data_IF_498330371152
#
_entry.id   IF_498330371152
#
_cell.length_a   1.000
_cell.length_b   1.000
_cell.length_c   1.000
_cell.angle_alpha   90.00
_cell.angle_beta   90.00
_cell.angle_gamma   90.00
#
_symmetry.space_group_name_H-M   'P 1'
#
loop_
_entity.id
_entity.type
_entity.pdbx_description
1 polymer ?
#
# COMPACT_ATOMS: atom_id res chain seq x y z
N UNK A 1 7.85 0.01 5.92
CA UNK A 1 7.50 -1.47 5.96
C UNK A 1 8.07 -2.21 6.97
N UNK A 2 9.84 -2.34 7.04
CA UNK A 2 10.12 -2.88 8.08
C UNK A 2 9.66 -2.00 9.53
N UNK A 3 9.79 -0.46 9.80
CA UNK A 3 9.74 -0.18 10.65
C UNK A 3 8.16 -0.11 11.31
N UNK A 4 7.04 -0.37 10.40
CA UNK A 4 5.72 -0.33 9.95
C UNK A 4 5.95 -1.11 10.85
N UNK A 5 5.89 -2.65 10.80
CA UNK A 5 5.58 -3.84 10.42
C UNK A 5 5.91 -5.01 11.08
N UNK A 6 7.61 -4.94 11.73
CA UNK A 6 8.41 -5.89 12.10
C UNK A 6 7.81 -5.42 13.72
N UNK A 7 7.70 -4.50 14.70
CA UNK A 7 7.37 -4.36 15.70
C UNK A 7 6.30 -5.34 16.31
N UNK A 8 4.94 -5.43 15.37
CA UNK A 8 4.01 -6.11 15.45
C UNK A 8 4.49 -7.56 15.25
N UNK A 9 5.35 -8.05 14.44
CA UNK A 9 5.71 -9.34 15.21
C UNK A 9 6.01 -9.96 16.34
N UNK A 10 6.55 -8.54 17.37
CA UNK A 10 6.78 -9.20 18.86
C UNK A 10 5.48 -9.21 19.84
N UNK A 11 4.56 -8.68 19.45
CA UNK A 11 3.40 -8.25 19.64
C UNK A 11 2.56 -9.71 20.29
N UNK A 12 1.82 -10.23 21.59
CA UNK A 12 1.06 -11.10 21.19
C UNK A 12 0.24 -11.76 20.35
N UNK A 13 -0.40 -13.10 20.01
CA UNK A 13 -1.01 -13.52 18.51
C UNK A 13 -2.45 -12.83 18.88
N UNK A 14 -3.08 -12.28 19.33
CA UNK A 14 -4.47 -11.65 19.67
C UNK A 14 -4.34 -10.20 19.14
N UNK A 15 -2.72 -9.59 19.48
CA UNK A 15 -3.18 -8.11 18.83
C UNK A 15 -2.00 -7.96 17.78
N UNK A 16 -1.69 -8.89 17.04
CA UNK A 16 -1.08 -8.73 15.98
C UNK A 16 -1.78 -8.33 14.77
N UNK A 17 -2.97 -9.00 14.56
CA UNK A 17 -3.93 -8.63 13.34
C UNK A 17 -4.61 -6.87 13.55
N UNK A 18 -4.81 -6.83 14.92
CA UNK A 18 -5.40 -5.23 15.22
C UNK A 18 -4.38 -4.17 14.97
N UNK A 19 -3.05 -4.44 14.95
CA UNK A 19 -1.66 -3.74 15.26
C UNK A 19 -1.72 -3.57 13.34
N UNK A 20 -1.78 -4.54 12.82
CA UNK A 20 -1.62 -4.74 11.32
C UNK A 20 -2.48 -3.86 10.90
N UNK A 21 -3.75 -3.73 11.39
CA UNK A 21 -4.71 -2.97 10.29
C UNK A 21 -4.43 -1.44 11.19
N UNK A 22 -4.19 -1.34 12.26
CA UNK A 22 -4.03 0.12 12.37
C UNK A 22 -2.41 0.55 11.92
N UNK A 23 -1.72 -0.47 11.41
CA UNK A 23 -0.35 0.26 10.78
C UNK A 23 -0.79 1.07 9.50
N UNK A 24 -1.91 0.64 9.28
CA UNK A 24 -1.87 0.86 7.47
C UNK A 24 -2.79 2.52 7.67
N UNK A 25 -3.22 2.89 8.70
CA UNK A 25 -4.13 3.82 8.44
C UNK A 25 -3.36 5.47 9.70
N UNK A 26 -3.72 6.59 9.50
CA UNK A 26 -2.89 7.95 9.64
C UNK A 26 -3.54 8.11 11.43
N UNK A 27 -2.65 8.73 12.24
CA UNK A 27 -3.30 9.06 13.51
C UNK A 27 -4.83 9.67 13.45
N UNK A 28 -5.87 9.24 14.49
CA UNK A 28 -6.59 9.49 14.31
C UNK A 28 -8.15 9.08 13.27
N UNK A 29 -7.74 8.08 12.57
CA UNK A 29 -8.42 7.45 11.85
C UNK A 29 -8.72 6.28 12.40
N UNK A 30 -9.82 6.12 12.56
CA UNK A 30 -10.36 4.70 12.74
C UNK A 30 -10.76 3.57 11.81
N UNK A 31 -10.32 2.51 12.44
CA UNK A 31 -10.13 1.18 11.29
C UNK A 31 -11.58 0.89 10.68
N UNK A 32 -12.00 0.43 9.32
CA UNK A 32 -13.78 0.39 9.28
C UNK A 32 -13.96 -0.93 10.25
N UNK A 33 -15.24 -1.01 10.84
CA UNK A 33 -15.77 -2.06 11.88
C UNK A 33 -15.85 -2.90 10.81
N UNK A 34 -15.94 -4.09 11.45
CA UNK A 34 -15.79 -5.42 11.50
C UNK A 34 -16.71 -5.84 10.66
N UNK A 35 -17.28 -6.28 9.36
CA UNK A 35 -18.02 -6.87 8.84
C UNK A 35 -19.44 -7.85 10.33
N UNK A 36 -20.50 -7.65 10.49
CA UNK A 36 -21.19 -8.39 11.58
C UNK A 36 -21.28 -9.64 10.67
N UNK A 37 -21.42 -10.91 11.56
CA UNK A 37 -21.37 -12.18 11.52
C UNK A 37 -19.75 -12.95 11.56
N UNK A 38 -20.54 -14.22 11.25
CA UNK A 38 -19.21 -15.24 11.14
C UNK A 38 -18.01 -14.62 10.47
N UNK A 39 -16.54 -14.99 10.44
CA UNK A 39 -15.79 -14.48 9.61
C UNK A 39 -15.99 -15.79 8.22
N UNK A 40 -15.80 -15.12 7.12
CA UNK A 40 -15.73 -16.36 6.04
C UNK A 40 -14.88 -17.39 6.30
N UNK A 41 -14.85 -18.58 5.81
CA UNK A 41 -13.96 -20.01 6.23
C UNK A 41 -12.47 -19.32 5.76
N UNK A 42 -12.37 -18.54 4.58
CA UNK A 42 -10.27 -18.50 3.85
C UNK A 42 -10.36 -17.08 4.90
N UNK A 43 -10.98 -16.71 6.04
CA UNK A 43 -10.18 -15.51 6.91
C UNK A 43 -9.70 -16.26 8.06
N UNK A 44 -9.50 -17.59 8.00
CA UNK A 44 -8.79 -18.63 8.88
C UNK A 44 -7.30 -18.79 8.99
N UNK A 45 -7.04 -18.37 8.00
CA UNK A 45 -5.63 -18.17 7.29
C UNK A 45 -5.07 -16.42 7.45
N UNK A 46 -6.28 -15.56 7.63
CA UNK A 46 -5.30 -14.36 7.41
C UNK A 46 -4.50 -14.10 8.16
N UNK A 47 -4.49 -14.38 9.66
CA UNK A 47 -2.79 -13.76 10.25
C UNK A 47 -1.96 -14.54 10.14
N UNK A 48 -1.83 -15.99 10.07
CA UNK A 48 -0.82 -16.82 9.39
C UNK A 48 -0.07 -15.71 8.20
N UNK A 49 -1.13 -15.63 6.58
CA UNK A 49 -0.72 -14.93 5.60
C UNK A 49 0.02 -13.67 5.77
N UNK A 50 -0.58 -12.71 7.37
CA UNK A 50 0.10 -11.42 7.21
C UNK A 50 1.07 -11.71 7.77
N UNK A 51 1.44 -12.48 8.50
CA UNK A 51 3.20 -13.13 9.12
C UNK A 51 3.43 -13.34 8.51
N UNK A 52 3.44 -13.85 7.53
CA UNK A 52 4.31 -14.61 6.33
C UNK A 52 4.65 -13.13 5.00
N UNK A 53 3.65 -12.38 4.70
CA UNK A 53 3.80 -11.10 4.18
C UNK A 53 4.69 -10.60 4.77
N UNK A 54 4.42 -9.94 5.99
CA UNK A 54 5.48 -9.21 6.71
C UNK A 54 6.83 -9.65 6.51
N UNK A 55 7.34 -10.92 7.18
CA UNK A 55 8.64 -11.16 6.70
C UNK A 55 9.32 -11.18 5.35
N UNK A 56 8.33 -11.92 4.49
CA UNK A 56 8.91 -11.63 3.04
C UNK A 56 9.28 -9.72 3.19
N UNK A 57 7.93 -9.41 2.90
CA UNK A 57 8.48 -7.79 2.24
C UNK A 57 9.51 -7.04 3.17
N UNK A 58 9.64 -7.53 4.69
CA UNK A 58 11.10 -7.32 5.73
C UNK A 58 12.16 -8.09 4.99
N UNK A 59 12.40 -9.02 4.36
CA UNK A 59 13.58 -9.53 3.89
C UNK A 59 13.74 -9.59 2.23
N UNK A 60 12.81 -8.94 1.95
CA UNK A 60 13.20 -8.49 0.34
C UNK A 60 14.35 -7.64 0.46
N UNK A 61 15.23 -7.91 -0.60
CA UNK A 61 15.93 -6.97 -1.31
C UNK A 61 15.72 -6.76 -2.59
N UNK A 62 15.49 -5.25 -2.86
CA UNK A 62 15.36 -4.47 -4.18
C UNK A 62 16.37 -3.42 -4.53
N UNK A 63 16.77 -3.90 -5.70
CA UNK A 63 17.81 -3.66 -6.76
C UNK A 63 17.43 -2.25 -6.83
N UNK A 64 18.09 -1.36 -5.99
CA UNK A 64 17.54 0.23 -6.34
C UNK A 64 18.23 0.45 -7.35
N UNK A 65 19.27 0.49 -8.21
CA UNK A 65 20.04 0.34 -9.57
C UNK A 65 18.83 0.39 -10.50
N UNK A 66 18.57 -0.33 -10.36
CA UNK A 66 17.66 -1.21 -11.28
C UNK A 66 16.44 -0.26 -11.53
N UNK A 67 15.76 0.48 -10.40
CA UNK A 67 14.66 1.14 -10.18
C UNK A 67 15.07 2.71 -10.93
N UNK A 68 16.27 3.01 -10.71
CA UNK A 68 16.86 4.44 -11.20
C UNK A 68 17.08 4.29 -13.08
N UNK A 69 17.50 2.74 -13.60
CA UNK A 69 17.72 2.66 -14.75
C UNK A 69 15.99 2.44 -15.41
N UNK A 70 14.58 2.55 -15.02
CA UNK A 70 13.64 1.95 -15.51
C UNK A 70 13.03 3.26 -15.75
N UNK A 71 13.15 3.50 -17.23
CA UNK A 71 13.28 4.90 -17.95
C UNK A 71 11.52 5.21 -18.13
N UNK A 72 10.42 3.90 -17.89
CA UNK A 72 9.19 3.92 -18.48
C UNK A 72 8.36 4.50 -17.43
N UNK A 73 6.98 4.75 -17.68
CA UNK A 73 5.98 5.71 -16.86
C UNK A 73 5.53 4.70 -15.83
N UNK A 74 5.64 5.40 -14.22
CA UNK A 74 5.28 4.77 -12.93
C UNK A 74 4.31 5.48 -12.65
N UNK A 75 3.08 4.91 -12.56
CA UNK A 75 1.67 5.11 -11.45
C UNK A 75 1.67 5.10 -10.01
N UNK A 76 1.98 6.07 -8.73
CA UNK A 76 1.63 5.94 -7.65
C UNK A 76 0.11 6.45 -6.84
N UNK A 77 -0.68 5.65 -6.65
CA UNK A 77 -2.38 6.19 -5.69
C UNK A 77 -1.43 6.43 -4.53
N UNK A 78 -1.61 7.51 -3.78
CA UNK A 78 -1.18 7.95 -2.42
C UNK A 78 -2.80 8.57 -1.55
N UNK A 79 -3.40 7.63 -0.80
CA UNK A 79 -4.80 8.36 0.03
C UNK A 79 -4.24 8.81 0.97
N UNK A 80 -4.73 9.77 1.09
CA UNK A 80 -4.65 10.71 2.41
C UNK A 80 -4.76 10.57 4.20
N UNK A 81 -5.85 9.59 4.19
CA UNK A 81 -5.96 8.86 5.46
C UNK A 81 -5.06 7.70 5.82
N UNK A 82 -4.17 7.37 4.45
CA UNK A 82 -2.95 5.74 5.17
C UNK A 82 -2.26 6.56 6.15
N UNK A 83 -1.52 5.26 6.71
CA UNK A 83 0.16 5.99 7.66
C UNK A 83 0.63 7.07 6.93
N UNK A 84 1.83 8.05 7.17
CA UNK A 84 2.50 8.62 6.55
C UNK A 84 3.68 7.95 6.49
N UNK A 85 4.06 6.59 6.35
CA UNK A 85 5.38 6.03 5.44
C UNK A 85 4.67 6.31 4.26
N UNK A 86 3.26 5.97 3.84
CA UNK A 86 3.10 5.64 2.55
C UNK A 86 3.59 7.22 1.68
N UNK A 87 3.56 7.73 2.08
CA UNK A 87 3.67 9.65 1.46
C UNK A 87 5.38 9.51 1.86
N UNK A 88 5.66 9.22 2.54
CA UNK A 88 7.45 9.00 2.93
C UNK A 88 8.18 7.93 1.26
N UNK A 89 7.41 6.59 1.60
CA UNK A 89 7.56 6.03 0.66
C UNK A 89 7.71 6.47 -1.20
N UNK A 90 6.59 7.26 -0.99
CA UNK A 90 5.77 7.87 -2.97
C UNK A 90 7.34 8.84 -2.70
N UNK A 91 7.63 9.67 -2.11
CA UNK A 91 8.62 10.67 -2.32
C UNK A 91 10.03 9.99 -2.03
N UNK A 92 10.68 8.69 -1.61
CA UNK A 92 11.79 8.23 -1.66
C UNK A 92 11.42 7.13 -3.30
N UNK A 93 10.47 6.68 -3.74
CA UNK A 93 10.69 6.32 -5.17
C UNK A 93 10.53 7.01 -6.10
N UNK A 94 10.02 8.66 -5.76
CA UNK A 94 10.24 9.50 -6.90
C UNK A 94 11.48 9.89 -7.28
N UNK A 95 12.43 10.01 -6.08
CA UNK A 95 13.32 10.47 -6.46
C UNK A 95 14.37 9.44 -7.15
N UNK A 96 14.16 8.46 -7.12
CA UNK A 96 14.48 7.10 -8.03
C UNK A 96 13.72 6.59 -9.32
N UNK A 97 12.88 6.51 -9.58
CA UNK A 97 12.14 6.31 -10.87
C UNK A 97 11.93 8.15 -11.19
N UNK A 98 12.05 8.14 -12.80
CA UNK A 98 12.81 9.32 -13.51
C UNK A 98 11.14 10.11 -14.00
N UNK A 99 10.44 8.97 -14.29
CA UNK A 99 8.84 9.18 -15.02
C UNK A 99 7.76 8.84 -13.81
N UNK A 100 7.57 9.19 -12.24
CA UNK A 100 7.18 8.76 -11.71
C UNK A 100 5.73 9.95 -11.49
N UNK A 101 4.79 9.20 -11.56
CA UNK A 101 3.38 10.17 -11.65
C UNK A 101 2.91 9.92 -9.99
N UNK A 102 2.69 10.18 -8.98
CA UNK A 102 2.19 10.54 -7.86
C UNK A 102 0.58 11.20 -7.52
N UNK A 103 -0.78 10.67 -7.76
CA UNK A 103 -1.98 10.90 -7.65
C UNK A 103 -2.41 10.65 -6.13
N UNK A 104 -2.86 11.82 -5.81
CA UNK A 104 -3.42 11.74 -3.98
C UNK A 104 -5.09 11.71 -4.35
N UNK A 105 -5.66 10.43 -3.52
CA UNK A 105 -7.23 10.08 -3.11
C UNK A 105 -7.07 10.43 -1.75
N UNK A 106 -8.15 11.85 -1.81
CA UNK A 106 -8.54 12.09 -0.33
C UNK A 106 -9.60 11.56 0.42
N UNK A 107 -9.20 11.60 1.66
CA UNK A 107 -10.56 10.75 2.40
C UNK A 107 -10.30 9.22 2.09
N UNK A 108 -9.67 8.72 1.64
CA UNK A 108 -9.50 7.31 1.28
C UNK A 108 -8.37 6.58 2.19
N UNK A 109 -8.07 5.25 2.17
CA UNK A 109 -6.75 4.49 3.44
C UNK A 109 -6.47 3.66 2.75
N UNK A 110 -5.54 3.05 3.19
CA UNK A 110 -4.79 1.67 2.85
C UNK A 110 -6.18 0.44 2.78
N UNK A 111 -7.08 0.47 3.90
CA UNK A 111 -7.60 -0.13 3.98
C UNK A 111 -9.43 -0.11 3.40
N UNK A 112 -9.18 1.33 2.68
CA UNK A 112 -10.51 1.83 1.79
C UNK A 112 -9.71 2.27 0.48
N UNK A 113 -8.71 1.54 -0.27
CA UNK A 113 -7.90 1.47 -1.36
C UNK A 113 -8.70 2.78 -2.65
N UNK A 114 -7.93 3.90 -2.92
CA UNK A 114 -8.58 4.66 -4.62
C UNK A 114 -8.94 3.26 -5.74
N UNK A 115 -8.43 2.42 -5.65
CA UNK A 115 -9.08 1.74 -6.77
C UNK A 115 -10.35 0.32 -6.32
N UNK A 116 -10.59 0.73 -4.86
CA UNK A 116 -11.76 -0.32 -4.49
C UNK A 116 -12.94 0.99 -3.86
N UNK A 117 -12.74 2.15 -3.60
CA UNK A 117 -13.49 3.78 -3.49
C UNK A 117 -13.74 4.19 -5.27
N UNK A 118 -12.91 4.15 -5.63
CA UNK A 118 -12.68 5.65 -7.10
C UNK A 118 -12.48 4.55 -8.24
N UNK A 119 -13.04 3.44 -8.18
CA UNK A 119 -12.53 2.52 -9.48
C UNK A 119 -12.52 3.21 -10.93
N UNK A 120 -13.24 3.63 -11.34
CA UNK A 120 -13.34 4.73 -12.47
C UNK A 120 -12.26 5.95 -12.60
N UNK A 121 -12.17 6.43 -11.61
CA UNK A 121 -10.73 7.26 -11.64
C UNK A 121 -9.48 6.59 -11.82
N UNK A 122 -9.17 5.58 -10.92
CA UNK A 122 -8.15 4.62 -10.91
C UNK A 122 -7.78 3.75 -12.56
N UNK A 123 -8.86 3.73 -13.29
CA UNK A 123 -8.75 2.96 -14.40
C UNK A 123 -8.67 4.53 -15.58
N UNK A 124 -9.08 5.68 -15.33
CA UNK A 124 -8.55 6.41 -15.98
C UNK A 124 -7.12 6.64 -15.67
N UNK A 125 -6.71 7.17 -14.58
CA UNK A 125 -5.14 7.07 -14.16
C UNK A 125 -4.50 6.00 -15.14
N UNK A 126 -4.46 4.77 -15.09
CA UNK A 126 -3.99 4.24 -15.43
C UNK A 126 -4.02 3.88 -17.27
N UNK A 127 -4.97 4.49 -17.85
CA UNK A 127 -4.99 4.56 -19.35
C UNK A 127 -4.25 5.47 -19.61
N UNK A 128 -4.05 6.91 -18.53
CA UNK A 128 -3.00 8.00 -19.23
C UNK A 128 -1.74 7.17 -18.93
N UNK A 129 -1.57 6.77 -18.24
CA UNK A 129 -0.13 6.16 -18.09
C UNK A 129 0.13 5.02 -18.83
N UNK A 130 -0.81 4.54 -19.48
CA UNK A 130 -0.86 3.56 -20.95
C UNK A 130 -0.60 4.18 -22.12
N UNK A 131 -1.12 5.13 -22.71
CA UNK A 131 -1.07 6.12 -23.07
C UNK A 131 0.25 6.68 -23.40
N UNK A 132 0.48 7.51 -22.45
CA UNK A 132 2.16 8.04 -22.14
C UNK A 132 3.13 7.20 -22.55
N UNK A 133 2.86 5.84 -21.75
CA UNK A 133 3.99 5.06 -22.65
C UNK A 133 4.27 4.45 -24.00
N UNK A 134 2.86 4.65 -24.53
CA UNK A 134 2.70 3.94 -26.02
C UNK A 134 3.33 5.46 -27.17
N UNK A 135 2.90 6.62 -26.69
CA UNK A 135 3.64 7.85 -27.10
C UNK A 135 4.95 7.98 -27.08
N UNK A 136 5.97 7.34 -26.21
CA UNK A 136 7.43 7.29 -25.89
C UNK A 136 8.08 6.17 -26.44
N UNK A 137 7.11 5.12 -26.86
CA UNK A 137 7.74 4.28 -27.47
C UNK A 137 8.41 4.22 -29.32
#
# INVERSE_FOLDING_TARGET
MREVFLPMLQLPPEQRMPAFLRAQLREGVEPPSMLEGPPPPWMADRPAGVMAFVRAVSAADVPIERLKAFDRPVYYSLNSLSNPTWERKAGRLGELFPNMTVELYEGLSHLNSSHAAEPERVAAALRRLWNSEAEAG
#
